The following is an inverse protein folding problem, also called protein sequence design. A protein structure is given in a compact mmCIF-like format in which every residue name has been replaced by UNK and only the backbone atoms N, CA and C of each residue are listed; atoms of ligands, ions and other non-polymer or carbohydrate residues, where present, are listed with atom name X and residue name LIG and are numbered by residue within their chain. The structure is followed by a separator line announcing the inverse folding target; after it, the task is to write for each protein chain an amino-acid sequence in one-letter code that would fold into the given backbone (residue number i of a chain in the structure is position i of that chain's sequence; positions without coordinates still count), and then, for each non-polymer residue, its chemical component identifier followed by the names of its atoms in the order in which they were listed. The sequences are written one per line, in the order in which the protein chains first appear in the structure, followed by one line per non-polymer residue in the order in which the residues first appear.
data_IF_959083113881
#
_entry.id   IF_959083113881
#
_cell.length_a   1.000
_cell.length_b   1.000
_cell.length_c   1.000
_cell.angle_alpha   90.00
_cell.angle_beta   90.00
_cell.angle_gamma   90.00
#
_symmetry.space_group_name_H-M   'P 1'
#
loop_
_entity.id
_entity.type
_entity.pdbx_description
1 polymer ?
#
# COMPACT_ATOMS: atom_id res chain seq x y z
N UNK A 1 -3.55 -11.53 4.17
CA UNK A 1 -3.90 -10.81 2.60
C UNK A 1 -5.21 -10.07 2.50
N UNK A 2 -6.50 -10.73 2.26
CA UNK A 2 -7.61 -10.71 2.04
C UNK A 2 -8.08 -9.69 2.78
N UNK A 3 -7.87 -9.15 3.94
CA UNK A 3 -8.12 -8.02 5.01
C UNK A 3 -7.89 -7.00 4.30
N UNK A 4 -6.35 -6.89 4.14
CA UNK A 4 -5.44 -5.77 3.67
C UNK A 4 -5.53 -4.95 2.17
N UNK A 5 -5.84 -5.89 1.00
CA UNK A 5 -6.41 -6.09 0.37
C UNK A 5 -7.81 -5.18 0.06
N UNK A 6 -8.84 -5.95 0.86
CA UNK A 6 -10.16 -4.62 1.02
C UNK A 6 -9.97 -3.47 1.42
N UNK A 7 -9.02 -2.96 2.59
CA UNK A 7 -8.92 -1.45 3.06
C UNK A 7 -8.27 -0.68 1.85
N UNK A 8 -7.91 -1.36 1.01
CA UNK A 8 -7.39 -0.76 -0.01
C UNK A 8 -8.02 -0.31 -1.41
N UNK A 9 -8.93 -1.52 -1.43
CA UNK A 9 -9.81 -1.27 -3.00
C UNK A 9 -10.79 -0.43 -2.22
N UNK A 10 -11.11 -0.26 -0.87
CA UNK A 10 -12.04 0.60 -0.15
C UNK A 10 -11.29 2.09 0.02
N UNK A 11 -10.33 2.23 -0.32
CA UNK A 11 -9.55 3.43 0.21
C UNK A 11 -9.75 4.53 -0.79
N UNK A 12 -9.67 4.16 -1.91
CA UNK A 12 -10.33 5.41 -2.97
C UNK A 12 -11.16 4.24 -4.32
N UNK A 13 -11.98 4.60 -4.86
CA UNK A 13 -12.69 4.11 -5.86
C UNK A 13 -11.89 4.25 -7.30
N UNK A 14 -10.68 4.99 -7.59
CA UNK A 14 -9.89 4.74 -8.90
C UNK A 14 -9.15 3.67 -8.44
N UNK A 15 -8.37 3.26 -7.46
CA UNK A 15 -7.82 2.07 -7.47
C UNK A 15 -8.62 0.70 -7.74
N UNK A 16 -7.35 0.05 -9.09
CA UNK A 16 -7.96 -0.97 -9.45
C UNK A 16 -6.96 -1.95 -8.77
N UNK A 17 -7.34 -3.62 -8.68
CA UNK A 17 -6.07 -4.36 -8.43
C UNK A 17 -6.35 -4.92 -9.82
N UNK A 18 -4.56 -6.03 -10.09
CA UNK A 18 -4.30 -7.09 -11.31
C UNK A 18 -3.08 -7.72 -10.49
N UNK A 19 -2.95 -8.59 -11.22
CA UNK A 19 -2.02 -9.52 -11.23
C UNK A 19 -0.54 -9.26 -11.62
N UNK A 20 0.68 -8.80 -11.32
CA UNK A 20 1.99 -8.82 -11.70
C UNK A 20 2.78 -9.55 -10.56
N UNK A 21 3.46 -10.04 -11.99
CA UNK A 21 4.51 -11.24 -11.52
C UNK A 21 4.31 -11.97 -10.54
N UNK A 22 2.68 -12.77 -10.32
CA UNK A 22 2.53 -13.44 -9.75
C UNK A 22 2.04 -13.24 -8.42
N UNK A 23 1.46 -11.63 -7.97
CA UNK A 23 1.19 -10.87 -6.69
C UNK A 23 0.29 -9.95 -7.08
N UNK A 24 -0.77 -9.84 -6.14
CA UNK A 24 -1.77 -8.98 -5.94
C UNK A 24 -1.21 -7.12 -6.22
N UNK A 25 -1.01 -6.67 -7.04
CA UNK A 25 -0.70 -5.18 -7.24
C UNK A 25 -1.80 -3.88 -7.71
N UNK A 26 -1.67 -3.23 -6.75
CA UNK A 26 -2.48 -2.37 -6.80
C UNK A 26 -2.90 -0.68 -7.68
N UNK A 27 -2.71 -0.23 -8.28
CA UNK A 27 -2.49 0.51 -9.02
C UNK A 27 -3.69 1.63 -9.99
N UNK A 28 -2.75 3.15 -9.76
CA UNK A 28 -4.02 4.07 -10.11
C UNK A 28 -2.94 5.02 -11.10
N UNK A 29 -3.17 5.37 -12.56
CA UNK A 29 -2.06 6.23 -12.67
C UNK A 29 -0.38 5.86 -12.91
N UNK A 30 -0.47 4.25 -12.46
CA UNK A 30 0.77 3.84 -11.74
C UNK A 30 0.64 2.66 -11.02
N UNK A 31 1.82 2.03 -10.91
CA UNK A 31 1.61 1.12 -9.90
C UNK A 31 2.01 1.64 -8.53
N UNK A 32 0.80 1.70 -7.58
CA UNK A 32 0.94 2.31 -6.24
C UNK A 32 1.71 1.54 -5.06
N UNK A 33 1.04 -0.54 -4.78
CA UNK A 33 1.67 -1.50 -3.93
C UNK A 33 1.42 -2.44 -4.55
N UNK A 34 2.31 -3.63 -4.12
CA UNK A 34 2.38 -4.55 -4.64
C UNK A 34 2.58 -5.81 -3.16
N UNK A 35 1.68 -7.04 -2.68
CA UNK A 35 2.14 -7.38 -1.32
C UNK A 35 3.81 -8.02 -1.57
N UNK A 36 4.08 -8.48 -0.55
CA UNK A 36 5.09 -9.38 -1.02
C UNK A 36 5.25 -10.81 -0.86
N UNK A 37 5.73 -11.73 -1.16
CA UNK A 37 4.69 -13.02 -0.48
C UNK A 37 5.97 -13.76 0.18
N UNK A 38 7.24 -13.13 0.70
CA UNK A 38 7.66 -14.08 1.77
C UNK A 38 7.57 -13.83 3.13
N UNK A 39 6.66 -12.96 3.47
CA UNK A 39 6.53 -13.05 4.64
C UNK A 39 5.19 -13.87 5.07
N UNK A 40 5.81 -14.94 6.21
CA UNK A 40 4.62 -16.33 6.88
C UNK A 40 3.97 -15.42 7.75
N UNK A 41 4.41 -14.63 8.39
CA UNK A 41 3.74 -14.28 9.93
C UNK A 41 3.31 -13.00 10.00
N UNK A 42 3.40 -12.02 8.73
CA UNK A 42 3.46 -10.53 8.79
C UNK A 42 2.53 -10.45 7.35
N UNK A 43 1.81 -9.28 7.09
CA UNK A 43 1.51 -9.02 5.48
C UNK A 43 2.00 -7.58 5.23
N UNK A 44 3.09 -7.92 4.07
CA UNK A 44 3.94 -6.43 3.82
C UNK A 44 3.72 -6.19 2.37
N UNK A 45 3.40 -4.92 2.39
CA UNK A 45 2.83 -4.02 0.81
C UNK A 45 4.73 -3.38 0.59
N UNK A 46 4.80 -3.66 -0.60
CA UNK A 46 5.87 -2.97 -1.32
C UNK A 46 5.21 -1.76 -2.03
N UNK A 47 5.38 -0.17 -1.86
CA UNK A 47 5.19 1.12 -2.84
C UNK A 47 6.33 1.33 -3.22
N UNK A 48 6.01 0.81 -4.53
CA UNK A 48 7.14 0.81 -5.58
C UNK A 48 7.60 2.31 -5.96
N UNK A 49 6.92 3.43 -5.76
CA UNK A 49 7.07 4.73 -5.11
C UNK A 49 6.80 5.76 -4.35
N UNK A 50 6.68 4.62 -3.06
CA UNK A 50 6.31 5.36 -1.80
C UNK A 50 7.24 6.29 -1.36
N UNK A 51 8.20 6.35 -1.30
CA UNK A 51 9.06 8.30 -1.45
C UNK A 51 8.52 9.02 -2.41
N UNK A 52 7.80 8.75 -2.86
CA UNK A 52 7.14 10.10 -3.98
C UNK A 52 5.31 10.21 -3.18
N UNK A 53 5.23 9.81 -2.80
CA UNK A 53 3.81 9.84 -1.66
C UNK A 53 3.68 11.09 -0.91
N UNK A 54 3.37 12.01 -0.99
CA UNK A 54 3.06 13.26 -0.37
C UNK A 54 2.32 13.19 0.99
N UNK A 55 3.00 14.09 1.77
CA UNK A 55 2.43 14.15 3.17
C UNK A 55 3.10 13.02 4.18
N UNK A 56 2.75 13.02 5.60
CA UNK A 56 3.52 12.29 6.87
C UNK A 56 2.64 11.16 6.97
N UNK A 57 3.40 9.71 6.61
CA UNK A 57 3.07 8.34 6.46
C UNK A 57 4.37 7.91 7.45
N UNK A 58 4.40 7.31 8.71
CA UNK A 58 5.67 7.28 9.30
C UNK A 58 5.36 5.62 9.41
N UNK A 59 4.27 4.96 8.66
CA UNK A 59 4.41 3.73 8.99
C UNK A 59 4.99 3.40 7.17
N UNK A 60 5.08 4.36 6.71
CA UNK A 60 5.86 3.65 5.01
C UNK A 60 7.46 4.08 5.65
N UNK A 61 8.12 2.64 5.65
CA UNK A 61 9.51 2.48 6.42
C UNK A 61 10.51 2.08 4.96
N UNK A 62 11.60 2.34 4.89
CA UNK A 62 12.58 2.19 4.15
C UNK A 62 13.25 2.92 3.52
N UNK A 63 14.45 2.97 3.20
CA UNK A 63 15.79 3.49 2.89
C UNK A 63 16.14 3.98 1.56
N UNK A 64 15.47 2.76 0.68
CA UNK A 64 15.54 2.88 -0.77
C UNK A 64 15.37 3.97 -1.23
N UNK A 65 15.73 4.36 -2.26
CA UNK A 65 15.44 5.92 -3.20
C UNK A 65 14.55 5.86 -3.86
N UNK A 66 13.18 5.11 -3.45
CA UNK A 66 12.02 5.33 -4.32
C UNK A 66 10.76 4.56 -3.52
N UNK A 67 11.37 3.18 -3.42
CA UNK A 67 10.40 2.19 -2.32
C UNK A 67 10.44 2.41 -1.08
N UNK A 68 9.28 1.72 -0.27
CA UNK A 68 8.51 2.05 0.68
C UNK A 68 7.97 0.70 1.37
N UNK A 69 7.74 0.40 2.37
CA UNK A 69 7.24 -0.83 2.94
C UNK A 69 6.29 -0.48 3.83
N UNK A 70 5.07 -0.81 3.68
CA UNK A 70 4.66 -0.79 4.85
C UNK A 70 4.04 -2.70 5.27
N UNK A 71 3.83 -2.87 6.92
CA UNK A 71 4.01 -4.08 7.31
C UNK A 71 3.00 -4.21 8.52
N UNK A 72 1.93 -5.38 8.09
CA UNK A 72 1.02 -5.70 9.41
C UNK A 72 1.38 -6.90 10.30
N UNK A 73 1.50 -6.85 11.15
CA UNK A 73 2.24 -8.53 12.20
C UNK A 73 0.80 -9.28 12.40
N UNK A 74 -0.82 -8.18 12.30
CA UNK A 74 -1.85 -9.12 12.95
C UNK A 74 -3.37 -7.73 12.33
N UNK A 75 -4.02 -8.72 12.64
CA UNK A 75 -5.17 -8.18 12.41
C UNK A 75 -5.90 -6.61 13.35
N UNK A 76 -5.32 -6.92 14.28
CA UNK A 76 -5.48 -5.49 15.04
C UNK A 76 -4.73 -4.81 14.75
N UNK A 77 -3.43 -5.10 14.47
CA UNK A 77 -2.66 -4.28 13.78
C UNK A 77 -2.68 -2.83 12.32
N UNK A 78 -3.37 -4.08 11.54
CA UNK A 78 -4.62 -3.22 10.43
C UNK A 78 -5.19 -2.80 10.67
N UNK A 79 -6.74 -3.50 12.02
CA UNK A 79 -7.59 -2.50 12.47
C UNK A 79 -6.87 -1.10 12.55
N UNK A 80 -6.30 -1.12 13.69
CA UNK A 80 -4.94 0.62 14.25
C UNK A 80 -4.99 1.20 13.21
N UNK A 81 -4.19 0.68 12.11
CA UNK A 81 -3.57 1.37 11.59
C UNK A 81 -4.25 1.35 9.74
N UNK A 82 -5.54 1.21 9.92
CA UNK A 82 -6.34 1.08 8.55
C UNK A 82 -6.32 2.72 8.08
N UNK A 83 -6.93 3.46 9.02
CA UNK A 83 -6.65 4.93 8.67
C UNK A 83 -5.22 5.51 8.06
N UNK A 84 -4.32 5.26 8.21
CA UNK A 84 -3.03 5.36 7.66
C UNK A 84 -2.65 4.74 6.25
N UNK A 85 -3.05 3.61 6.27
CA UNK A 85 -2.98 2.94 5.34
C UNK A 85 -4.57 3.68 4.06
N UNK A 86 -5.47 3.74 4.03
CA UNK A 86 -6.21 4.73 3.68
C UNK A 86 -5.83 6.17 3.27
N UNK A 87 -4.95 6.81 3.99
CA UNK A 87 -4.41 8.01 3.67
C UNK A 87 -3.56 7.77 2.74
N UNK A 88 -2.16 6.69 2.73
CA UNK A 88 -1.00 6.87 1.76
C UNK A 88 -2.27 6.62 0.45
N UNK A 89 -2.81 5.75 0.41
CA UNK A 89 -3.24 5.29 -0.76
C UNK A 89 -4.30 6.73 -1.34
N UNK A 90 -4.77 7.67 -0.99
CA UNK A 90 -5.61 8.46 -0.76
C UNK A 90 -4.71 9.39 -1.79
N UNK A 91 -3.28 9.64 -1.01
CA UNK A 91 -2.31 10.68 -0.73
C UNK A 91 -1.82 10.31 -2.66
N UNK A 92 -1.35 8.90 -2.49
CA UNK A 92 -0.88 8.35 -3.88
C UNK A 92 -2.02 9.15 -5.11
N UNK A 93 -3.55 8.60 -5.07
CA UNK A 93 -4.44 9.01 -5.96
C UNK A 93 -4.36 10.70 -6.12
N UNK A 94 -4.51 11.27 -5.24
CA UNK A 94 -4.50 12.47 -5.48
C UNK A 94 -3.32 13.39 -6.30
N UNK A 95 -2.05 12.82 -5.50
CA UNK A 95 -0.64 13.33 -6.65
C UNK A 95 -0.86 13.31 -7.90
N UNK A 96 -1.28 12.03 -8.19
CA UNK A 96 -1.63 11.25 -9.62
C UNK A 96 -2.34 11.31 -10.27
N UNK A 97 -3.55 12.24 -10.01
CA UNK A 97 -4.83 12.70 -10.59
C UNK A 97 -3.94 14.05 -10.81
N UNK A 98 -3.42 14.97 -10.47
CA UNK A 98 -3.06 16.27 -11.43
C UNK A 98 -1.88 16.18 -12.47
#
# INVERSE_FOLDING_TARGET
MVRVRRVILASDKRVSESIKWSTPTFSYNGDIASFIPKAKNFVSLLFHRGAEIPGNHPRLEGDSRLARTMRFASADELKKYTPDLQKVIRAWCNHKST
#
